data_IF_154873059585
#
_entry.id   IF_154873059585
#
_cell.length_a   1.000
_cell.length_b   1.000
_cell.length_c   1.000
_cell.angle_alpha   90.00
_cell.angle_beta   90.00
_cell.angle_gamma   90.00
#
_symmetry.space_group_name_H-M   'P 1'
#
loop_
_entity.id
_entity.type
_entity.pdbx_description
1 polymer ?
#
# COMPACT_ATOMS: atom_id res chain seq x y z
N UNK A 1 13.61 -4.36 6.16
CA UNK A 1 14.80 -3.28 7.11
C UNK A 1 15.74 -2.28 6.23
N UNK A 2 16.42 -2.81 5.06
CA UNK A 2 16.96 -2.30 4.06
C UNK A 2 16.30 -1.09 3.73
N UNK A 3 15.21 -1.29 3.27
CA UNK A 3 14.35 -0.29 2.48
C UNK A 3 14.13 0.88 3.52
N UNK A 4 14.09 0.90 5.13
CA UNK A 4 13.64 1.90 5.90
C UNK A 4 15.07 2.47 6.03
N UNK A 5 15.96 2.08 6.01
CA UNK A 5 17.43 2.63 6.62
C UNK A 5 17.31 3.72 4.98
N UNK A 6 17.40 3.28 4.22
CA UNK A 6 17.58 3.95 3.17
C UNK A 6 16.59 5.04 2.68
N UNK A 7 14.90 5.04 2.84
CA UNK A 7 14.49 5.81 3.06
C UNK A 7 14.76 6.76 4.25
N UNK A 8 15.20 6.82 5.40
CA UNK A 8 15.42 7.54 6.44
C UNK A 8 16.99 8.29 6.37
N UNK A 9 18.04 7.58 5.60
CA UNK A 9 19.06 7.93 5.37
C UNK A 9 19.05 8.83 4.20
N UNK A 10 18.52 8.58 3.29
CA UNK A 10 18.12 9.86 2.24
C UNK A 10 17.22 10.97 2.45
N UNK A 11 16.56 11.14 3.17
CA UNK A 11 15.39 12.24 3.93
C UNK A 11 16.66 13.01 5.07
N UNK A 12 17.38 12.51 5.80
CA UNK A 12 18.44 12.98 6.89
C UNK A 12 19.23 13.60 5.95
N UNK A 13 20.07 13.32 5.12
CA UNK A 13 20.92 14.02 4.13
C UNK A 13 20.87 15.04 3.54
N UNK A 14 19.30 14.95 2.90
CA UNK A 14 18.66 15.63 2.15
C UNK A 14 17.85 16.80 2.86
N UNK A 15 17.32 17.23 4.04
CA UNK A 15 17.71 17.77 4.98
C UNK A 15 19.00 18.86 5.64
N UNK A 16 19.85 17.74 6.01
CA UNK A 16 20.89 18.51 6.53
C UNK A 16 21.66 19.18 4.80
N UNK A 17 21.30 18.91 3.82
CA UNK A 17 21.79 19.57 2.26
C UNK A 17 20.95 20.83 2.82
N UNK A 18 19.77 20.98 2.97
CA UNK A 18 18.69 21.64 2.89
C UNK A 18 18.72 22.93 4.37
N UNK A 19 19.42 22.76 5.38
CA UNK A 19 19.54 23.56 6.08
C UNK A 19 20.90 23.97 6.10
N UNK A 20 21.79 23.31 5.55
CA UNK A 20 23.22 24.16 5.67
C UNK A 20 23.41 25.02 4.64
N UNK A 21 22.59 24.59 3.27
CA UNK A 21 23.10 25.19 1.85
C UNK A 21 21.40 26.03 0.78
N UNK A 22 20.76 24.73 1.28
CA UNK A 22 19.77 25.70 -0.10
C UNK A 22 18.87 26.92 1.27
N UNK A 23 19.15 26.87 2.33
CA UNK A 23 18.61 27.74 3.51
C UNK A 23 19.66 29.40 3.14
N UNK A 24 20.80 28.98 2.45
CA UNK A 24 21.00 30.50 1.55
C UNK A 24 21.18 30.60 0.96
N UNK A 25 21.09 29.60 -0.20
CA UNK A 25 21.54 29.33 -1.82
C UNK A 25 20.15 28.97 -2.12
N UNK A 26 19.10 29.03 -2.15
CA UNK A 26 17.70 28.88 -3.11
C UNK A 26 18.18 28.42 -4.13
N UNK A 27 17.67 28.05 -4.82
CA UNK A 27 18.09 26.86 -6.17
C UNK A 27 16.96 26.29 -7.17
N UNK A 28 16.75 26.57 -8.37
CA UNK A 28 15.85 26.28 -8.87
C UNK A 28 16.77 25.33 -9.80
N UNK A 29 16.21 23.63 -9.81
CA UNK A 29 16.57 22.91 -11.06
C UNK A 29 15.47 22.06 -12.01
N UNK A 30 15.40 21.96 -13.11
CA UNK A 30 14.21 21.88 -14.23
C UNK A 30 12.96 22.69 -13.34
N UNK A 31 11.83 21.62 -13.07
CA UNK A 31 10.72 21.82 -12.43
C UNK A 31 10.55 22.00 -10.96
N UNK A 32 12.04 21.51 -9.82
CA UNK A 32 11.66 21.67 -9.00
C UNK A 32 12.54 23.19 -8.34
N UNK A 33 12.15 23.57 -7.18
CA UNK A 33 12.50 24.90 -6.67
C UNK A 33 12.88 24.36 -5.20
N UNK A 34 14.15 24.39 -4.87
CA UNK A 34 15.21 23.95 -3.40
C UNK A 34 15.21 25.24 -2.86
N UNK A 35 14.45 25.20 -1.35
CA UNK A 35 14.69 26.06 -0.61
C UNK A 35 14.45 25.58 0.56
N UNK A 36 14.51 26.62 2.12
CA UNK A 36 14.33 26.21 3.21
C UNK A 36 13.03 26.78 3.86
N UNK A 37 12.50 25.66 4.33
CA UNK A 37 11.38 26.36 5.05
C UNK A 37 10.64 25.13 6.37
N UNK A 38 10.15 25.28 7.12
CA UNK A 38 10.30 24.39 8.51
C UNK A 38 8.79 24.75 8.81
N UNK A 39 8.01 22.89 8.93
CA UNK A 39 6.86 22.60 9.08
C UNK A 39 6.62 22.38 10.53
N UNK A 40 5.63 23.25 11.28
CA UNK A 40 5.53 23.22 12.56
C UNK A 40 4.73 22.06 12.88
N UNK A 41 3.65 21.63 11.58
CA UNK A 41 1.92 21.40 11.75
C UNK A 41 1.91 20.20 11.18
N UNK A 42 0.51 19.24 10.46
CA UNK A 42 0.42 18.42 10.05
C UNK A 42 -0.11 19.44 8.53
N UNK A 43 -0.05 18.88 7.22
CA UNK A 43 -0.61 19.39 6.33
C UNK A 43 -1.65 20.27 5.75
N UNK A 44 -1.62 21.35 5.57
CA UNK A 44 -2.01 22.70 5.68
C UNK A 44 -2.49 23.27 6.76
N UNK A 45 -1.23 23.09 7.73
CA UNK A 45 -1.21 24.09 9.13
C UNK A 45 -2.76 23.22 9.83
N UNK A 46 -2.92 21.98 10.02
CA UNK A 46 -3.78 21.40 10.71
C UNK A 46 -3.00 20.87 12.16
N UNK A 47 -3.44 21.34 13.09
CA UNK A 47 -2.72 21.07 14.60
C UNK A 47 -1.35 21.55 14.95
N UNK A 48 -1.31 22.77 14.16
CA UNK A 48 -0.35 23.63 14.27
C UNK A 48 -0.44 24.13 15.56
N UNK A 49 -1.58 24.16 16.62
CA UNK A 49 -1.17 24.31 17.93
C UNK A 49 -0.81 23.43 18.83
N UNK A 50 -1.38 21.67 18.31
CA UNK A 50 -1.35 20.89 18.94
C UNK A 50 0.23 20.29 18.38
N UNK A 51 1.19 20.42 18.66
CA UNK A 51 2.72 19.99 18.32
C UNK A 51 2.56 18.23 19.07
N UNK A 52 2.13 18.02 19.98
CA UNK A 52 2.60 17.24 20.81
C UNK A 52 1.60 15.86 19.97
N UNK A 53 0.00 16.27 19.65
CA UNK A 53 -1.17 15.13 19.69
C UNK A 53 -0.21 14.71 17.87
N UNK A 54 0.57 15.47 17.29
CA UNK A 54 1.09 15.52 15.56
C UNK A 54 2.55 15.00 16.38
N UNK A 55 3.21 14.72 16.97
CA UNK A 55 4.25 13.72 17.34
C UNK A 55 4.23 12.45 17.77
N UNK A 56 3.02 11.92 18.42
CA UNK A 56 2.70 10.87 19.48
C UNK A 56 1.44 10.27 18.16
N UNK A 57 0.82 11.01 17.69
CA UNK A 57 -0.12 10.34 16.66
C UNK A 57 0.87 9.68 15.51
N UNK A 58 2.39 10.73 15.23
CA UNK A 58 3.13 9.80 14.01
C UNK A 58 4.21 8.66 14.47
N UNK A 59 4.32 9.01 15.55
CA UNK A 59 4.99 7.81 15.97
C UNK A 59 4.33 6.70 16.32
N UNK A 60 3.02 6.44 16.98
CA UNK A 60 2.17 5.60 17.41
C UNK A 60 2.19 4.65 15.85
N UNK A 61 1.64 5.40 14.83
CA UNK A 61 1.65 4.88 13.33
C UNK A 61 3.11 4.04 12.83
N UNK A 62 4.08 4.98 12.90
CA UNK A 62 5.05 4.41 12.67
C UNK A 62 5.74 3.13 13.40
N UNK A 63 5.56 3.18 14.25
CA UNK A 63 5.55 2.00 15.39
C UNK A 63 4.63 0.77 15.33
N UNK A 64 3.64 1.07 14.86
CA UNK A 64 2.72 0.23 14.56
C UNK A 64 3.02 -0.55 12.93
N UNK A 65 3.43 0.19 12.32
CA UNK A 65 3.50 -0.37 10.70
C UNK A 65 4.67 -1.22 11.09
N UNK A 66 5.86 -0.79 11.67
CA UNK A 66 7.47 -1.32 12.13
C UNK A 66 7.33 -2.73 12.55
N UNK A 67 6.17 -3.19 12.99
CA UNK A 67 5.39 -4.41 13.79
C UNK A 67 5.27 -5.52 12.31
N UNK A 68 4.59 -4.80 11.56
CA UNK A 68 4.37 -5.99 10.15
C UNK A 68 5.25 -6.27 9.60
N UNK A 69 6.21 -6.17 9.18
CA UNK A 69 7.32 -6.92 9.06
C UNK A 69 7.91 -8.10 9.20
N UNK A 70 7.80 -7.84 10.86
CA UNK A 70 8.82 -8.84 12.10
C UNK A 70 7.91 -9.75 12.20
N UNK A 71 6.27 -9.39 12.14
CA UNK A 71 5.17 -10.70 12.30
C UNK A 71 4.96 -11.64 10.59
N UNK A 72 4.82 -10.74 9.75
CA UNK A 72 4.32 -11.50 8.48
C UNK A 72 5.55 -11.45 7.39
N UNK A 73 5.66 -12.72 6.74
CA UNK A 73 6.03 -12.76 5.18
C UNK A 73 5.76 -11.96 4.33
N UNK A 74 6.48 -10.63 3.76
CA UNK A 74 6.51 -9.77 2.85
C UNK A 74 6.89 -10.27 1.64
N UNK A 75 5.87 -10.38 0.39
CA UNK A 75 6.67 -9.94 -0.61
C UNK A 75 7.45 -9.28 -0.80
N UNK A 76 8.69 -8.94 -2.01
CA UNK A 76 9.84 -7.76 -2.24
C UNK A 76 9.14 -6.67 -2.23
N UNK A 77 7.95 -6.57 -2.88
CA UNK A 77 7.22 -5.04 -3.23
C UNK A 77 6.35 -4.64 -2.30
N UNK A 78 5.77 -5.18 -1.75
CA UNK A 78 4.94 -4.95 -0.53
C UNK A 78 6.08 -4.32 0.75
N UNK A 79 7.17 -5.15 0.84
CA UNK A 79 8.52 -4.95 1.80
C UNK A 79 8.98 -4.09 1.89
N UNK A 80 9.12 -3.61 0.23
CA UNK A 80 9.32 -2.24 -0.19
C UNK A 80 9.12 -0.73 -0.13
N UNK A 81 7.45 -0.67 -1.01
CA UNK A 81 6.88 0.15 -0.24
C UNK A 81 6.37 0.17 1.22
N UNK A 82 6.50 -0.80 2.04
CA UNK A 82 5.98 -0.61 3.39
C UNK A 82 7.05 -0.09 3.96
N UNK A 83 8.33 -0.39 3.73
CA UNK A 83 9.42 -0.05 4.02
C UNK A 83 9.64 1.52 3.71
N UNK A 84 9.33 2.29 2.49
CA UNK A 84 9.28 3.98 2.56
C UNK A 84 8.57 4.47 3.44
N UNK A 85 7.34 3.59 3.30
CA UNK A 85 6.33 4.53 4.40
C UNK A 85 6.73 4.97 5.11
N UNK A 86 7.36 3.66 6.08
CA UNK A 86 7.95 3.64 7.42
C UNK A 86 9.54 4.11 7.85
N UNK A 87 10.13 4.26 6.65
CA UNK A 87 11.32 4.81 7.17
C UNK A 87 11.36 6.35 6.62
N UNK A 88 10.39 6.73 5.50
CA UNK A 88 9.47 8.17 5.45
C UNK A 88 9.26 9.04 7.00
N UNK A 89 8.48 7.93 7.53
CA UNK A 89 7.73 8.25 8.29
C UNK A 89 8.60 8.84 9.69
N UNK A 90 9.53 7.63 10.08
CA UNK A 90 10.66 7.84 10.73
C UNK A 90 11.60 9.04 10.89
N UNK A 91 11.87 9.48 9.44
CA UNK A 91 12.71 10.52 9.24
C UNK A 91 11.82 12.30 9.68
N UNK A 92 10.89 12.20 9.43
CA UNK A 92 9.53 13.38 9.86
C UNK A 92 9.40 13.44 11.59
N UNK A 93 8.99 11.76 12.09
CA UNK A 93 9.30 11.87 13.48
C UNK A 93 10.70 12.54 14.07
N UNK A 94 11.67 11.60 13.80
CA UNK A 94 12.91 12.34 14.16
C UNK A 94 13.62 14.12 14.18
N UNK A 95 12.90 14.23 12.76
CA UNK A 95 13.23 15.87 12.99
C UNK A 95 12.42 16.93 14.47
N UNK A 96 10.78 16.30 14.44
CA UNK A 96 9.54 16.42 15.43
C UNK A 96 10.70 16.39 16.47
N UNK A 97 11.06 15.48 17.16
CA UNK A 97 11.82 15.27 17.94
C UNK A 97 12.98 16.40 18.85
N UNK A 98 13.84 16.38 17.31
CA UNK A 98 14.85 16.78 17.87
C UNK A 98 15.18 18.53 17.82
N UNK A 99 13.95 18.64 17.03
CA UNK A 99 13.88 20.62 16.60
C UNK A 99 12.68 20.66 16.67
N UNK A 100 11.49 20.39 17.02
CA UNK A 100 10.24 20.53 16.84
C UNK A 100 9.15 20.87 15.56
N UNK A 101 9.72 20.54 14.59
CA UNK A 101 9.37 21.48 13.44
C UNK A 101 9.95 19.79 11.90
N UNK A 102 9.87 20.00 11.31
CA UNK A 102 9.97 19.23 9.83
C UNK A 102 11.01 19.95 9.12
N UNK A 103 11.97 19.83 8.46
CA UNK A 103 12.48 20.67 7.50
C UNK A 103 12.06 19.85 6.01
N UNK A 104 11.96 21.38 5.28
CA UNK A 104 11.13 20.87 4.34
C UNK A 104 11.55 21.90 3.38
N UNK A 105 11.60 21.15 1.92
CA UNK A 105 13.06 21.63 1.10
C UNK A 105 13.11 21.87 -0.39
N UNK A 106 11.82 20.90 -0.78
CA UNK A 106 11.39 20.98 -1.92
C UNK A 106 10.24 21.77 -2.77
N UNK A 107 9.81 22.12 -3.27
CA UNK A 107 8.34 22.43 -4.24
C UNK A 107 8.36 22.84 -5.51
N UNK A 108 7.02 22.80 -6.01
CA UNK A 108 6.90 23.14 -7.82
C UNK A 108 6.55 24.26 -7.81
N UNK A 109 6.66 25.22 -9.07
CA UNK A 109 5.75 26.36 -10.23
C UNK A 109 4.21 25.92 -9.18
N UNK A 110 3.50 26.77 -8.91
CA UNK A 110 2.14 26.82 -8.49
C UNK A 110 1.59 25.95 -7.34
N UNK A 111 2.46 25.65 -6.54
CA UNK A 111 2.08 24.42 -5.71
C UNK A 111 2.53 25.34 -4.44
N UNK A 112 1.44 25.61 -3.95
CA UNK A 112 1.37 26.20 -2.70
C UNK A 112 2.71 25.67 -1.39
N UNK A 113 2.35 24.04 -1.49
CA UNK A 113 4.03 23.69 -0.15
C UNK A 113 4.77 23.39 -0.24
N UNK A 114 5.55 23.12 0.43
CA UNK A 114 6.84 22.47 0.22
C UNK A 114 7.05 21.30 0.88
N UNK A 115 7.78 20.22 0.44
CA UNK A 115 8.14 19.04 0.86
C UNK A 115 9.40 18.55 0.87
N UNK A 116 9.63 17.71 1.49
CA UNK A 116 10.81 16.78 1.62
C UNK A 116 10.58 15.22 1.08
N UNK A 117 11.79 14.57 1.28
CA UNK A 117 12.02 13.13 0.65
C UNK A 117 11.60 12.21 1.39
N UNK A 118 11.31 12.30 2.90
CA UNK A 118 10.23 11.65 3.81
C UNK A 118 8.97 11.43 2.86
N UNK A 119 8.13 12.39 2.48
CA UNK A 119 6.97 12.74 2.17
C UNK A 119 7.08 12.19 0.49
N UNK A 120 7.81 12.14 0.10
CA UNK A 120 7.71 11.45 -1.22
C UNK A 120 7.79 9.94 -1.19
N UNK A 121 8.72 9.88 0.31
CA UNK A 121 8.87 8.03 0.13
C UNK A 121 7.19 7.50 0.53
N UNK A 122 6.58 8.38 1.51
CA UNK A 122 5.37 7.82 2.64
C UNK A 122 4.35 7.53 1.04
N UNK A 123 4.66 8.59 0.11
CA UNK A 123 3.44 8.75 -1.17
C UNK A 123 3.46 7.47 -2.29
N UNK A 124 4.98 7.61 -2.60
CA UNK A 124 5.45 6.34 -3.35
C UNK A 124 4.75 5.00 -3.03
N UNK A 125 5.34 4.74 -1.05
CA UNK A 125 4.50 3.59 -0.21
C UNK A 125 3.43 3.28 -0.24
N UNK A 126 2.82 4.43 -0.12
CA UNK A 126 1.12 4.51 -0.44
C UNK A 126 0.60 4.42 -1.95
N UNK A 127 1.07 4.51 -2.53
CA UNK A 127 0.43 4.38 -3.84
C UNK A 127 0.80 2.92 -4.49
N UNK A 128 2.02 2.71 -4.15
CA UNK A 128 2.81 1.22 -4.30
C UNK A 128 1.80 0.09 -3.65
N UNK A 129 1.45 0.45 -1.92
CA UNK A 129 0.48 -1.06 -1.38
C UNK A 129 -1.32 -0.78 -1.90
N UNK A 130 -1.79 0.35 -2.65
CA UNK A 130 -2.84 0.75 -2.70
C UNK A 130 -2.90 -0.30 -4.32
N UNK A 131 -1.87 0.11 -5.06
CA UNK A 131 -1.95 -0.73 -6.48
C UNK A 131 -1.85 -2.32 -6.08
N UNK A 132 -0.91 -2.50 -5.65
CA UNK A 132 -0.93 -4.35 -4.83
C UNK A 132 -2.28 -4.88 -4.42
N UNK A 133 -2.97 -3.74 -3.49
CA UNK A 133 -3.73 -4.10 -2.67
C UNK A 133 -5.22 -4.54 -3.52
N UNK A 134 -5.48 -3.83 -4.63
CA UNK A 134 -5.93 -3.78 -6.04
C UNK A 134 -6.01 -4.50 -6.91
N UNK A 135 -4.82 -5.04 -7.13
CA UNK A 135 -4.51 -6.13 -8.25
C UNK A 135 -4.38 -7.65 -7.34
N UNK A 136 -4.73 -7.81 -6.05
CA UNK A 136 -5.07 -8.96 -5.24
C UNK A 136 -6.60 -8.94 -5.25
N UNK A 137 -7.17 -8.10 -4.97
CA UNK A 137 -8.55 -8.20 -5.27
C UNK A 137 -8.90 -8.64 -6.39
N UNK A 138 -9.10 -7.89 -7.55
CA UNK A 138 -9.18 -8.85 -9.05
C UNK A 138 -9.02 -10.04 -9.07
N UNK A 139 -7.58 -10.08 -9.00
CA UNK A 139 -7.51 -12.19 -8.95
C UNK A 139 -7.85 -12.57 -7.65
N UNK A 140 -8.42 -12.46 -6.25
CA UNK A 140 -9.54 -13.27 -5.52
C UNK A 140 -10.85 -13.00 -6.44
N UNK A 141 -11.05 -12.23 -6.79
CA UNK A 141 -12.12 -12.29 -7.75
C UNK A 141 -12.30 -13.08 -8.70
N UNK A 142 -11.53 -12.85 -9.34
CA UNK A 142 -11.28 -13.83 -10.52
C UNK A 142 -11.63 -15.36 -10.46
N UNK A 143 -10.72 -15.63 -9.49
CA UNK A 143 -10.39 -16.74 -8.76
C UNK A 143 -11.95 -17.31 -7.96
N UNK A 144 -12.14 -17.17 -7.39
CA UNK A 144 -13.65 -17.22 -7.17
C UNK A 144 -15.02 -17.30 -7.39
N UNK A 145 -14.96 -16.26 -9.17
CA UNK A 145 -15.94 -16.99 -10.24
C UNK A 145 -15.52 -17.95 -11.00
N UNK A 146 -14.61 -18.22 -10.98
CA UNK A 146 -14.11 -19.51 -11.81
C UNK A 146 -14.57 -20.68 -11.37
N UNK A 147 -13.68 -20.66 -9.83
CA UNK A 147 -13.91 -21.92 -8.76
C UNK A 147 -15.62 -22.07 -8.83
N UNK A 148 -16.66 -21.16 -8.60
CA UNK A 148 -18.41 -21.55 -8.50
C UNK A 148 -18.64 -21.89 -9.90
N UNK A 149 -17.84 -21.14 -11.12
CA UNK A 149 -18.68 -21.80 -12.34
C UNK A 149 -17.95 -23.26 -13.07
N UNK A 150 -17.11 -23.58 -12.15
CA UNK A 150 -16.58 -25.38 -12.29
C UNK A 150 -17.29 -26.15 -11.30
N UNK A 151 -17.74 -25.60 -10.28
CA UNK A 151 -18.59 -26.78 -9.48
C UNK A 151 -19.83 -26.74 -9.79
N UNK A 152 -20.25 -25.51 -10.50
CA UNK A 152 -21.94 -25.75 -11.14
C UNK A 152 -21.50 -26.77 -12.40
N UNK A 153 -20.33 -26.79 -13.03
CA UNK A 153 -20.66 -27.57 -14.14
C UNK A 153 -20.23 -29.11 -14.12
N UNK A 154 -19.27 -29.18 -12.60
CA UNK A 154 -19.70 -30.52 -12.37
C UNK A 154 -20.81 -30.83 -11.54
N UNK A 155 -21.94 -30.14 -10.95
CA UNK A 155 -23.01 -30.61 -10.64
C UNK A 155 -24.14 -30.75 -11.50
N UNK A 156 -23.92 -29.94 -12.80
CA UNK A 156 -24.83 -30.55 -14.11
C UNK A 156 -24.48 -31.53 -14.56
N UNK A 157 -23.32 -31.87 -14.83
CA UNK A 157 -22.44 -32.90 -15.49
C UNK A 157 -23.19 -34.27 -14.61
N UNK A 158 -23.20 -34.59 -13.45
CA UNK A 158 -23.24 -35.51 -12.45
C UNK A 158 -24.93 -35.40 -12.57
N UNK A 159 -26.22 -34.59 -12.29
CA UNK A 159 -26.93 -34.76 -12.52
C UNK A 159 -27.55 -35.23 -14.16
N UNK A 160 -26.95 -34.87 -15.27
CA UNK A 160 -27.25 -35.66 -16.30
C UNK A 160 -26.77 -36.89 -16.35
N UNK A 161 -25.61 -37.22 -16.08
CA UNK A 161 -25.06 -38.61 -16.02
C UNK A 161 -26.19 -39.30 -15.56
N UNK A 162 -26.76 -38.98 -14.49
CA UNK A 162 -27.94 -39.79 -13.24
C UNK A 162 -28.92 -39.99 -14.31
N UNK A 163 -29.61 -38.57 -14.91
CA UNK A 163 -30.69 -38.67 -15.43
C UNK A 163 -30.53 -39.81 -16.69
N UNK A 164 -29.60 -40.02 -17.39
CA UNK A 164 -29.09 -41.06 -18.43
C UNK A 164 -29.35 -42.65 -17.82
N UNK A 165 -28.39 -42.65 -16.94
CA UNK A 165 -28.54 -44.01 -15.94
C UNK A 165 -30.21 -44.25 -15.93
N UNK A 166 -30.76 -43.59 -15.05
CA UNK A 166 -32.57 -43.47 -14.80
C UNK A 166 -33.40 -43.55 -16.07
N UNK A 167 -33.35 -43.26 -17.35
CA UNK A 167 -33.73 -43.30 -18.41
C UNK A 167 -33.58 -44.90 -19.57
N UNK A 168 -32.22 -45.12 -18.93
CA UNK A 168 -31.77 -46.56 -19.31
C UNK A 168 -32.29 -48.05 -18.37
N UNK A 169 -32.54 -47.37 -17.53
CA UNK A 169 -33.03 -48.39 -16.34
C UNK A 169 -34.40 -48.70 -16.61
N UNK A 170 -35.64 -47.44 -16.96
CA UNK A 170 -36.97 -47.39 -17.28
C UNK A 170 -36.81 -48.00 -18.84
N UNK A 171 -36.08 -47.55 -19.58
CA UNK A 171 -36.47 -48.52 -21.02
C UNK A 171 -36.09 -49.90 -20.71
N UNK A 172 -35.10 -50.12 -20.29
CA UNK A 172 -34.81 -51.82 -20.09
C UNK A 172 -35.68 -52.88 -19.42
N UNK A 173 -36.85 -52.04 -18.71
CA UNK A 173 -37.45 -52.34 -17.68
C UNK A 173 -38.81 -52.61 -18.34
N UNK A 174 -39.19 -51.55 -19.38
CA UNK A 174 -39.98 -51.83 -19.95
C UNK A 174 -40.20 -52.91 -21.38
N UNK A 175 -38.84 -52.83 -21.62
CA UNK A 175 -38.63 -53.82 -23.09
C UNK A 175 -38.70 -55.27 -22.43
N UNK A 176 -38.47 -55.75 -21.00
CA UNK A 176 -38.05 -56.81 -20.14
C UNK A 176 -40.02 -57.40 -19.93
N UNK A 177 -40.59 -56.45 -19.77
CA UNK A 177 -41.87 -56.52 -19.23
C UNK A 177 -42.83 -56.59 -20.43
N UNK A 178 -42.33 -56.17 -22.09
CA UNK A 178 -43.18 -56.33 -23.18
C UNK A 178 -43.22 -57.48 -23.74
N UNK A 179 -41.57 -58.34 -23.47
CA UNK A 179 -41.13 -59.49 -24.60
C UNK A 179 -41.46 -61.05 -23.64
N UNK A 180 -42.61 -60.93 -22.47
CA UNK A 180 -43.05 -62.14 -21.16
C UNK A 180 -44.34 -62.62 -21.63
N UNK A 181 -45.00 -62.80 -23.12
CA UNK A 181 -45.83 -62.98 -23.67
C UNK A 181 -46.08 -64.24 -24.85
#
# INVERSE_FOLDING_TARGET
>A
MFWITLAFVIDQITKYIATNYWRFNPKKVLFFYFTYATNKGVAFGLFSNSKEIVVYLTLAITIFLSIIPLVKRLDFLTNMFLGFIIGGALGNVVDRIRFGYVVDFVTMPYWPTIYNLADFFILLGGIGIAIISLRRRDVGNSSNSTGEGLEIRQIYSRKSTRLDIENVHSKSDQEWNGNSK
#
